data_IF_180098155094
#
_entry.id   IF_180098155094
#
_cell.length_a   1.000
_cell.length_b   1.000
_cell.length_c   1.000
_cell.angle_alpha   90.00
_cell.angle_beta   90.00
_cell.angle_gamma   90.00
#
_symmetry.space_group_name_H-M   'P 1'
#
loop_
_entity.id
_entity.type
_entity.pdbx_description
1 polymer ?
#
# COMPACT_ATOMS: atom_id res chain seq x y z
N UNK A 1 6.09 43.91 -13.41
CA UNK A 1 7.67 43.71 -14.03
C UNK A 1 8.30 43.46 -13.54
N UNK A 2 9.31 41.89 -13.54
CA UNK A 2 10.21 41.91 -12.26
C UNK A 2 11.30 43.05 -13.12
N UNK A 3 12.54 43.35 -12.21
CA UNK A 3 13.77 43.74 -13.16
C UNK A 3 14.73 43.47 -14.21
N UNK A 4 14.28 42.01 -14.11
CA UNK A 4 14.92 41.48 -15.16
C UNK A 4 14.78 41.44 -16.65
N UNK A 5 13.04 41.39 -16.50
CA UNK A 5 11.93 41.46 -17.41
C UNK A 5 12.71 42.78 -18.33
N UNK A 6 12.89 43.95 -17.14
CA UNK A 6 12.81 45.15 -17.99
C UNK A 6 13.87 45.91 -18.38
N UNK A 7 15.05 44.96 -18.42
CA UNK A 7 16.64 45.02 -18.67
C UNK A 7 16.38 44.27 -19.89
N UNK A 8 15.84 42.96 -19.84
CA UNK A 8 15.90 42.28 -21.29
C UNK A 8 14.90 43.31 -22.44
N UNK A 9 14.24 43.98 -21.92
CA UNK A 9 13.24 44.74 -22.49
C UNK A 9 14.27 46.64 -23.20
N UNK A 10 15.16 46.49 -22.68
CA UNK A 10 15.74 47.87 -22.60
C UNK A 10 15.74 49.02 -21.96
N UNK A 11 14.74 48.74 -21.41
CA UNK A 11 14.22 50.09 -20.97
C UNK A 11 14.50 50.38 -19.57
N UNK A 12 15.88 49.52 -18.99
CA UNK A 12 17.28 50.35 -18.09
C UNK A 12 18.39 49.77 -18.24
N UNK A 13 19.27 50.18 -18.13
CA UNK A 13 20.99 50.31 -18.65
C UNK A 13 21.15 49.36 -18.07
N UNK A 14 22.20 48.24 -18.39
CA UNK A 14 22.94 47.15 -17.80
C UNK A 14 23.51 47.36 -16.65
N UNK A 15 23.88 48.63 -16.61
CA UNK A 15 25.19 48.90 -14.92
C UNK A 15 24.50 48.81 -13.92
N UNK A 16 22.93 49.25 -13.86
CA UNK A 16 22.09 48.86 -12.43
C UNK A 16 21.96 47.09 -12.30
N UNK A 17 22.71 46.20 -13.16
CA UNK A 17 22.34 45.12 -12.64
C UNK A 17 23.96 44.07 -12.38
N UNK A 18 24.87 45.05 -12.68
CA UNK A 18 26.18 45.03 -12.37
C UNK A 18 26.45 45.17 -11.07
N UNK A 19 26.32 43.62 -10.07
CA UNK A 19 27.33 43.66 -8.89
C UNK A 19 28.56 43.43 -8.76
N UNK A 20 29.24 44.56 -8.23
CA UNK A 20 30.31 44.71 -7.77
C UNK A 20 31.11 43.19 -7.34
N UNK A 21 31.81 42.48 -8.03
CA UNK A 21 33.07 41.51 -7.94
C UNK A 21 33.92 41.82 -6.18
N UNK A 22 33.81 42.55 -5.80
CA UNK A 22 34.59 42.97 -4.48
C UNK A 22 34.90 41.95 -3.61
N UNK A 23 36.11 41.13 -3.36
CA UNK A 23 36.04 40.48 -2.61
C UNK A 23 35.35 39.77 -1.54
N UNK A 24 34.71 38.40 -1.71
CA UNK A 24 34.02 37.23 -1.24
C UNK A 24 35.24 37.15 0.49
N UNK A 25 34.84 38.05 1.09
CA UNK A 25 35.02 37.57 2.79
C UNK A 25 33.68 37.22 3.03
N UNK A 26 33.39 35.79 3.45
CA UNK A 26 32.67 35.47 4.00
C UNK A 26 31.94 35.61 5.26
N UNK A 27 30.88 37.38 5.03
CA UNK A 27 30.47 37.45 6.63
C UNK A 27 30.06 36.35 7.50
N UNK A 28 30.47 36.52 8.55
CA UNK A 28 30.22 35.48 9.27
C UNK A 28 28.70 35.70 9.86
N UNK A 29 28.12 34.81 9.21
CA UNK A 29 26.42 35.18 9.09
C UNK A 29 26.29 34.37 10.48
N UNK A 30 25.04 35.46 10.86
CA UNK A 30 24.51 35.21 12.52
C UNK A 30 24.31 33.51 12.91
N UNK A 31 23.95 33.10 13.62
CA UNK A 31 23.37 31.76 14.09
C UNK A 31 21.71 31.78 13.52
N UNK A 32 21.50 33.05 13.63
CA UNK A 32 19.74 33.01 13.31
C UNK A 32 19.28 33.34 11.82
N UNK A 33 20.70 33.86 10.99
CA UNK A 33 20.39 34.04 9.36
C UNK A 33 20.83 32.39 9.18
N UNK A 34 21.23 31.57 9.45
CA UNK A 34 21.71 30.24 9.38
C UNK A 34 20.57 29.42 9.68
N UNK A 35 19.97 29.74 10.63
CA UNK A 35 18.42 28.98 11.00
C UNK A 35 17.78 29.63 9.74
N UNK A 36 17.42 30.71 9.56
CA UNK A 36 16.30 30.79 8.37
C UNK A 36 16.71 30.53 7.25
N UNK A 37 18.00 30.38 6.93
CA UNK A 37 18.36 29.64 5.45
C UNK A 37 18.20 28.15 5.82
N UNK A 38 18.66 27.01 6.83
CA UNK A 38 18.26 26.06 6.71
C UNK A 38 16.39 25.69 6.70
N UNK A 39 15.40 26.72 8.09
CA UNK A 39 14.45 26.78 7.38
C UNK A 39 13.59 26.88 6.27
N UNK A 40 14.49 27.79 5.55
CA UNK A 40 14.21 28.36 4.51
C UNK A 40 14.50 26.92 2.86
N UNK A 41 15.30 26.32 3.23
CA UNK A 41 15.78 25.25 2.14
C UNK A 41 14.79 24.10 2.47
N UNK A 42 14.06 23.63 4.08
CA UNK A 42 13.59 22.61 4.80
C UNK A 42 11.98 22.59 4.06
N UNK A 43 11.54 24.24 3.93
CA UNK A 43 10.09 24.85 3.26
C UNK A 43 10.31 24.03 2.21
N UNK A 44 11.58 24.47 1.20
CA UNK A 44 11.57 24.37 -0.26
C UNK A 44 11.82 22.93 -0.89
N UNK A 45 11.82 22.23 0.18
CA UNK A 45 12.31 20.75 0.21
C UNK A 45 10.73 19.75 0.78
N UNK A 46 9.99 20.35 1.43
CA UNK A 46 8.72 19.82 2.03
C UNK A 46 7.78 20.46 0.77
N UNK A 47 7.86 21.36 -0.05
CA UNK A 47 7.17 22.12 -1.19
C UNK A 47 7.32 20.94 -2.03
N UNK A 48 8.51 20.80 -2.75
CA UNK A 48 8.86 19.93 -3.81
C UNK A 48 8.37 18.64 -3.70
N UNK A 49 8.60 17.96 -2.55
CA UNK A 49 8.18 16.51 -2.04
C UNK A 49 6.70 16.55 -2.18
N UNK A 50 5.81 17.93 -1.71
CA UNK A 50 4.06 17.72 -1.77
C UNK A 50 4.17 18.26 -3.34
N UNK A 51 4.85 18.63 -4.19
CA UNK A 51 4.23 18.74 -5.61
C UNK A 51 4.89 17.56 -5.98
N UNK A 52 5.56 16.80 -5.93
CA UNK A 52 6.08 15.28 -6.59
C UNK A 52 4.87 14.32 -6.50
N UNK A 53 4.17 14.16 -4.67
CA UNK A 53 3.24 13.66 -4.28
C UNK A 53 2.56 13.83 -5.67
N UNK A 54 1.58 14.99 -5.57
CA UNK A 54 0.66 15.43 -6.41
C UNK A 54 0.52 15.02 -7.79
N UNK A 55 1.62 15.13 -8.42
CA UNK A 55 2.09 14.69 -9.76
C UNK A 55 2.00 13.31 -9.74
N UNK A 56 2.58 12.35 -8.84
CA UNK A 56 2.18 10.81 -8.63
C UNK A 56 0.77 10.56 -8.50
N UNK A 57 -0.20 11.40 -7.95
CA UNK A 57 -1.39 11.41 -7.52
C UNK A 57 -2.05 11.32 -9.01
N UNK A 58 -1.58 12.30 -9.49
CA UNK A 58 -2.12 13.17 -11.10
C UNK A 58 -2.18 12.01 -11.85
N UNK A 59 -0.99 11.49 -12.26
CA UNK A 59 -0.54 10.26 -12.98
C UNK A 59 -1.16 9.38 -12.53
N UNK A 60 -1.12 8.61 -11.52
CA UNK A 60 -1.97 7.20 -11.48
C UNK A 60 -3.40 7.70 -11.78
N UNK A 61 -4.34 8.70 -11.39
CA UNK A 61 -5.33 9.22 -11.96
C UNK A 61 -5.48 9.29 -13.52
N UNK A 62 -4.91 9.80 -14.04
CA UNK A 62 -4.45 9.48 -15.27
C UNK A 62 -4.38 8.30 -16.27
N UNK A 63 -3.56 7.68 -15.28
CA UNK A 63 -3.53 6.25 -15.66
C UNK A 63 -4.39 4.80 -15.30
N UNK A 64 -5.53 5.57 -14.43
CA UNK A 64 -6.81 5.08 -14.61
C UNK A 64 -7.80 5.50 -15.34
N UNK A 65 -7.83 6.50 -15.51
CA UNK A 65 -8.81 6.99 -16.21
C UNK A 65 -8.87 6.91 -17.76
N UNK A 66 -7.12 6.88 -18.33
CA UNK A 66 -6.71 6.26 -19.76
C UNK A 66 -6.80 5.00 -19.61
N UNK A 67 -6.90 4.25 -18.60
CA UNK A 67 -6.84 2.58 -19.24
C UNK A 67 -8.13 2.61 -18.78
N UNK A 68 -8.85 2.75 -18.26
CA UNK A 68 -10.41 2.68 -18.11
C UNK A 68 -11.58 2.89 -19.91
N UNK A 69 -10.62 4.05 -20.54
CA UNK A 69 -11.53 4.23 -21.42
C UNK A 69 -11.16 3.35 -23.00
N UNK A 70 -10.13 2.28 -22.82
CA UNK A 70 -9.84 1.73 -23.58
C UNK A 70 -10.73 0.37 -23.74
N UNK A 71 -12.13 0.33 -24.94
CA UNK A 71 -13.34 -0.63 -25.05
C UNK A 71 -12.12 -1.71 -25.03
N UNK A 72 -13.20 -2.67 -24.18
CA UNK A 72 -12.62 -4.71 -23.95
C UNK A 72 -12.21 -5.30 -24.87
N UNK A 73 -12.06 -4.77 -26.38
CA UNK A 73 -12.64 -5.69 -27.95
C UNK A 73 -11.30 -5.41 -28.47
N UNK A 74 -10.58 -5.30 -28.20
CA UNK A 74 -9.37 -5.73 -29.28
C UNK A 74 -7.80 -5.62 -29.12
N UNK A 75 -7.00 -6.99 -28.67
CA UNK A 75 -5.72 -7.23 -28.47
C UNK A 75 -5.44 -7.79 -27.56
N UNK A 76 -5.81 -8.86 -26.89
CA UNK A 76 -5.34 -9.81 -26.03
C UNK A 76 -4.27 -10.62 -27.27
N UNK A 77 -2.78 -10.38 -26.99
CA UNK A 77 -2.15 -11.37 -28.22
C UNK A 77 -0.32 -10.63 -27.45
N UNK A 78 -0.37 -9.55 -27.23
CA UNK A 78 0.96 -9.48 -27.92
C UNK A 78 1.91 -8.12 -26.28
N UNK A 79 1.76 -8.54 -24.91
CA UNK A 79 1.97 -8.04 -23.72
C UNK A 79 2.18 -8.67 -22.34
N UNK A 80 3.07 -10.24 -22.90
CA UNK A 80 3.25 -10.72 -22.05
C UNK A 80 4.85 -11.08 -21.48
N UNK A 81 5.78 -10.66 -22.72
CA UNK A 81 7.18 -10.58 -22.14
C UNK A 81 8.11 -9.97 -21.66
N UNK A 82 7.53 -8.32 -21.40
CA UNK A 82 8.02 -7.72 -20.88
C UNK A 82 8.57 -7.13 -19.17
N UNK A 83 8.35 -8.14 -18.44
CA UNK A 83 8.58 -7.41 -17.19
C UNK A 83 9.34 -8.28 -16.28
N UNK A 84 10.55 -9.04 -16.65
CA UNK A 84 11.81 -9.81 -15.52
C UNK A 84 12.63 -9.01 -16.15
N UNK A 85 13.41 -7.93 -15.64
CA UNK A 85 14.76 -7.34 -15.71
C UNK A 85 14.83 -6.05 -15.02
N UNK A 86 14.79 -5.90 -13.79
CA UNK A 86 15.08 -4.98 -12.52
C UNK A 86 15.61 -5.31 -11.21
N UNK A 87 16.49 -6.20 -11.24
CA UNK A 87 16.85 -6.51 -9.59
C UNK A 87 18.39 -6.08 -9.79
N UNK A 88 18.89 -5.22 -8.95
CA UNK A 88 19.77 -4.19 -9.03
C UNK A 88 19.79 -3.10 -8.34
N UNK A 89 19.76 -3.42 -6.96
CA UNK A 89 21.13 -2.73 -6.13
C UNK A 89 21.69 -0.98 -5.84
N UNK A 90 21.40 -0.65 -5.64
CA UNK A 90 21.88 0.50 -4.66
C UNK A 90 21.63 1.16 -3.08
N UNK A 91 22.66 0.14 -2.23
CA UNK A 91 22.15 0.49 -1.09
C UNK A 91 22.96 1.78 -0.24
N UNK A 92 22.19 2.45 -0.65
CA UNK A 92 22.95 3.75 0.54
C UNK A 92 22.03 4.19 1.88
N UNK A 93 21.99 3.42 2.42
CA UNK A 93 21.39 3.82 4.10
C UNK A 93 22.34 5.29 4.55
N UNK A 94 20.75 5.92 4.41
CA UNK A 94 21.01 7.09 5.24
C UNK A 94 20.62 6.52 6.88
N UNK A 95 21.59 7.02 7.35
CA UNK A 95 21.75 6.60 8.97
C UNK A 95 20.31 7.38 9.82
N UNK A 96 20.11 8.30 9.70
CA UNK A 96 19.27 9.38 10.00
C UNK A 96 17.76 9.41 9.69
N UNK A 97 17.43 8.25 9.02
CA UNK A 97 15.71 8.08 8.70
C UNK A 97 15.03 7.17 9.70
N UNK A 98 14.73 8.39 10.20
CA UNK A 98 13.43 7.66 11.31
C UNK A 98 12.35 6.65 10.58
N UNK A 99 12.15 5.56 10.87
CA UNK A 99 11.42 5.04 10.65
C UNK A 99 10.21 5.39 10.18
N UNK A 100 10.29 5.44 9.22
CA UNK A 100 7.96 6.79 8.87
C UNK A 100 7.05 5.57 9.15
N UNK A 101 6.18 6.30 9.55
CA UNK A 101 5.37 5.47 10.51
C UNK A 101 4.06 4.98 9.37
N UNK A 102 3.76 4.14 9.33
CA UNK A 102 3.10 3.63 8.39
C UNK A 102 1.27 4.35 8.10
N UNK A 103 1.01 4.47 6.69
CA UNK A 103 0.01 5.84 7.22
C UNK A 103 -0.95 4.91 8.26
N UNK A 104 -1.21 5.91 9.09
CA UNK A 104 -2.21 5.53 10.05
C UNK A 104 -3.18 4.91 9.15
N UNK A 105 -4.16 3.71 9.52
CA UNK A 105 -5.41 3.80 8.50
C UNK A 105 -6.52 4.16 9.40
N UNK A 106 -7.53 5.03 9.07
CA UNK A 106 -8.49 5.77 10.05
C UNK A 106 -9.31 5.29 10.89
N UNK A 107 -9.02 5.12 11.74
CA UNK A 107 -9.58 4.61 13.10
C UNK A 107 -11.22 5.01 12.86
N UNK A 108 -11.61 3.83 13.17
CA UNK A 108 -12.87 3.97 12.76
C UNK A 108 -13.45 4.56 14.47
N UNK A 109 -14.66 5.58 14.04
CA UNK A 109 -15.16 6.45 15.55
C UNK A 109 -15.51 5.33 16.48
N UNK A 110 -15.06 5.91 17.69
CA UNK A 110 -15.22 4.72 18.57
C UNK A 110 -16.23 5.89 19.52
N UNK A 111 -17.03 6.60 19.01
CA UNK A 111 -17.99 7.73 20.04
C UNK A 111 -18.94 7.07 19.55
N UNK A 112 -19.90 7.30 20.67
CA UNK A 112 -21.40 7.47 19.93
C UNK A 112 -21.73 9.03 19.58
N UNK A 113 -22.26 8.94 18.44
CA UNK A 113 -22.71 9.74 17.63
C UNK A 113 -24.21 10.15 17.26
N UNK A 114 -24.96 11.62 18.15
CA UNK A 114 -26.37 11.79 18.01
C UNK A 114 -26.42 13.36 16.88
N UNK A 115 -26.93 13.02 16.12
CA UNK A 115 -27.39 14.05 14.91
C UNK A 115 -28.94 14.58 15.06
N UNK A 116 -29.12 15.47 15.16
CA UNK A 116 -30.05 15.90 14.91
C UNK A 116 -30.47 17.38 13.34
N UNK A 117 -30.91 16.90 12.58
CA UNK A 117 -30.91 17.96 11.52
C UNK A 117 -32.54 17.94 10.67
N UNK A 118 -32.86 19.57 10.50
CA UNK A 118 -33.86 19.85 10.21
C UNK A 118 -33.85 20.23 8.69
N UNK A 119 -32.96 19.62 8.20
CA UNK A 119 -33.19 19.23 6.74
C UNK A 119 -34.27 19.31 5.85
N UNK A 120 -34.98 19.89 4.86
CA UNK A 120 -35.73 19.89 4.14
C UNK A 120 -37.39 20.22 4.76
N UNK A 121 -37.49 20.55 6.01
CA UNK A 121 -38.56 20.33 6.41
C UNK A 121 -38.91 19.66 7.56
N UNK A 122 -38.13 18.04 7.60
CA UNK A 122 -38.89 16.96 8.36
C UNK A 122 -37.11 17.23 9.07
N UNK A 123 -37.31 16.50 10.34
CA UNK A 123 -36.79 16.44 11.61
C UNK A 123 -36.04 15.19 11.38
N UNK A 124 -34.62 14.82 11.01
CA UNK A 124 -34.12 13.93 10.64
C UNK A 124 -32.96 13.46 12.39
N UNK A 125 -33.68 12.49 12.82
CA UNK A 125 -32.56 12.19 14.31
C UNK A 125 -31.38 10.52 13.61
N UNK A 126 -30.42 11.10 13.57
CA UNK A 126 -29.54 9.81 13.62
C UNK A 126 -28.66 9.37 14.54
N UNK A 127 -28.38 8.36 15.11
CA UNK A 127 -27.49 7.68 16.20
C UNK A 127 -26.85 6.43 15.35
N UNK A 128 -25.24 7.12 15.41
CA UNK A 128 -24.24 6.43 15.13
C UNK A 128 -23.68 5.82 15.89
N UNK A 129 -23.37 4.48 16.55
CA UNK A 129 -22.81 3.13 17.28
C UNK A 129 -21.36 2.59 16.61
N UNK A 130 -20.34 2.53 18.24
CA UNK A 130 -19.34 2.19 17.11
C UNK A 130 -19.47 1.07 17.26
N UNK A 131 -18.63 0.13 16.29
CA UNK A 131 -18.33 -1.09 15.93
C UNK A 131 -17.99 -2.09 17.33
N UNK A 132 -17.06 -1.20 17.76
CA UNK A 132 -16.59 -1.55 19.44
C UNK A 132 -17.48 -2.34 20.43
N UNK A 133 -18.57 -1.10 20.22
CA UNK A 133 -19.51 -1.34 21.16
C UNK A 133 -20.87 -2.57 20.55
N UNK A 134 -20.42 -3.15 19.46
CA UNK A 134 -21.77 -4.22 19.11
C UNK A 134 -21.02 -5.48 19.33
N UNK A 135 -22.10 -6.75 19.86
CA UNK A 135 -21.50 -8.03 20.45
C UNK A 135 -21.19 -8.48 19.17
N UNK A 136 -19.89 -8.86 19.13
CA UNK A 136 -19.03 -9.60 18.18
C UNK A 136 -19.86 -10.68 17.75
N UNK A 137 -20.35 -10.94 16.06
CA UNK A 137 -21.14 -11.95 16.33
C UNK A 137 -20.48 -13.45 16.17
N UNK A 138 -21.54 -13.94 16.92
CA UNK A 138 -21.80 -15.46 17.16
C UNK A 138 -20.46 -15.84 16.19
N UNK A 139 -18.51 -16.48 16.31
CA UNK A 139 -18.22 -16.87 14.65
C UNK A 139 -19.16 -18.36 14.56
N UNK A 140 -19.02 -18.50 12.95
CA UNK A 140 -19.96 -19.70 12.35
C UNK A 140 -19.17 -20.81 13.55
N UNK A 141 -19.86 -21.41 13.98
CA UNK A 141 -18.89 -23.29 14.78
C UNK A 141 -18.08 -23.94 13.89
N UNK A 142 -16.83 -24.10 13.98
CA UNK A 142 -16.37 -24.46 12.59
C UNK A 142 -16.93 -25.94 13.03
N UNK A 143 -17.51 -26.86 11.86
CA UNK A 143 -17.62 -27.95 12.02
C UNK A 143 -16.30 -28.99 12.81
N UNK A 144 -16.97 -30.04 13.74
CA UNK A 144 -15.88 -30.46 14.47
C UNK A 144 -15.17 -31.38 13.71
N UNK A 145 -13.41 -31.09 14.27
CA UNK A 145 -12.91 -31.85 12.84
C UNK A 145 -13.48 -33.53 12.72
N UNK A 146 -13.49 -33.97 11.79
CA UNK A 146 -13.94 -34.81 11.34
C UNK A 146 -12.74 -35.98 12.32
N UNK A 147 -13.31 -37.47 12.73
CA UNK A 147 -12.18 -37.98 13.74
C UNK A 147 -11.90 -38.64 12.90
N UNK A 148 -9.91 -38.97 13.05
CA UNK A 148 -9.46 -39.71 12.02
C UNK A 148 -10.11 -41.22 11.73
N UNK A 149 -9.84 -40.87 10.35
CA UNK A 149 -10.57 -42.51 9.81
C UNK A 149 -9.65 -43.50 10.03
N UNK A 150 -9.93 -44.91 10.36
CA UNK A 150 -9.34 -46.08 10.47
C UNK A 150 -8.98 -46.91 8.84
N UNK A 151 -8.41 -47.77 9.60
CA UNK A 151 -7.28 -48.49 8.56
C UNK A 151 -8.84 -49.51 8.07
N UNK A 152 -8.55 -49.43 6.70
CA UNK A 152 -9.82 -50.45 6.48
C UNK A 152 -9.51 -52.22 5.28
N UNK A 153 -8.28 -52.10 6.39
CA UNK A 153 -7.31 -53.87 6.25
C UNK A 153 -8.26 -54.35 7.38
N UNK A 154 -9.02 -55.72 7.14
CA UNK A 154 -9.30 -56.27 8.32
C UNK A 154 -8.72 -56.99 9.27
N UNK A 155 -8.99 -56.45 10.18
CA UNK A 155 -8.61 -56.77 11.85
C UNK A 155 -7.38 -55.39 12.47
N UNK A 156 -7.59 -54.40 11.27
CA UNK A 156 -6.77 -53.09 11.48
C UNK A 156 -7.50 -52.17 12.02
N UNK A 157 -7.26 -51.82 13.29
CA UNK A 157 -7.82 -50.42 14.23
C UNK A 157 -7.27 -49.29 14.00
N UNK A 158 -5.57 -49.33 13.34
CA UNK A 158 -5.03 -48.23 13.40
C UNK A 158 -5.39 -46.57 12.61
N UNK A 159 -5.24 -45.28 13.12
CA UNK A 159 -5.03 -44.47 12.15
C UNK A 159 -5.09 -44.36 10.91
N UNK A 160 -5.62 -43.84 9.84
CA UNK A 160 -5.15 -44.01 8.61
C UNK A 160 -4.74 -43.11 8.43
N UNK A 161 -3.02 -43.56 7.40
CA UNK A 161 -1.75 -42.18 7.55
C UNK A 161 -1.77 -42.23 5.92
N UNK A 162 -2.13 -43.17 5.19
CA UNK A 162 -2.16 -43.00 3.62
C UNK A 162 -3.64 -43.19 2.96
N UNK A 163 -3.97 -43.12 1.87
CA UNK A 163 -5.14 -43.27 1.09
C UNK A 163 -4.55 -43.89 -0.21
N UNK A 164 -5.58 -44.72 -0.46
CA UNK A 164 -5.72 -45.58 -2.00
C UNK A 164 -5.61 -44.72 -3.50
N UNK A 165 -4.91 -44.45 -4.42
CA UNK A 165 -4.73 -43.88 -5.09
C UNK A 165 -5.99 -44.00 -6.47
N UNK A 166 -5.79 -45.40 -6.57
CA UNK A 166 -7.41 -46.10 -7.13
C UNK A 166 -8.97 -45.90 -6.61
N UNK A 167 -8.66 -45.74 -5.33
CA UNK A 167 -9.50 -45.34 -4.10
C UNK A 167 -9.47 -44.69 -3.24
N UNK A 168 -9.59 -43.50 -3.24
CA UNK A 168 -9.57 -42.26 -2.57
C UNK A 168 -10.66 -42.57 -0.82
N UNK A 169 -11.40 -43.07 -1.06
CA UNK A 169 -12.23 -43.36 0.23
C UNK A 169 -11.71 -44.83 1.15
N UNK A 170 -10.75 -45.12 0.52
CA UNK A 170 -10.24 -46.51 1.35
C UNK A 170 -8.61 -45.91 1.73
N UNK A 171 -8.04 -46.36 2.67
CA UNK A 171 -6.57 -46.17 3.57
C UNK A 171 -6.30 -46.91 4.04
N UNK A 172 -4.92 -47.21 4.78
CA UNK A 172 -4.27 -48.05 5.01
C UNK A 172 -3.55 -46.82 6.42
N UNK A 173 -2.75 -47.84 7.23
CA UNK A 173 -1.67 -47.52 8.50
C UNK A 173 -0.72 -47.30 8.40
N UNK A 174 -0.04 -48.39 7.29
CA UNK A 174 0.91 -48.26 6.66
C UNK A 174 1.45 -48.67 5.34
N UNK A 175 2.60 -49.32 4.48
CA UNK A 175 2.51 -49.92 3.48
C UNK A 175 2.21 -51.21 3.18
N UNK A 176 2.76 -51.82 4.07
CA UNK A 176 1.95 -53.47 3.75
C UNK A 176 0.58 -53.58 3.57
N UNK A 177 -0.33 -52.39 4.55
CA UNK A 177 -1.85 -52.45 4.60
C UNK A 177 -2.40 -51.57 3.32
N UNK A 178 -1.64 -51.01 2.61
CA UNK A 178 -1.60 -50.54 1.73
C UNK A 178 -1.32 -51.42 0.42
N UNK A 179 -0.07 -51.51 0.19
CA UNK A 179 -0.32 -53.08 -0.69
C UNK A 179 -0.75 -54.23 -0.67
N UNK A 180 -1.51 -54.25 0.55
CA UNK A 180 -2.71 -55.58 0.74
C UNK A 180 -3.93 -55.27 0.23
N UNK A 181 -4.09 -53.78 0.16
CA UNK A 181 -5.48 -53.43 -0.13
C UNK A 181 -5.18 -53.20 -1.70
N UNK A 182 -4.40 -53.02 -2.10
CA UNK A 182 -4.35 -52.85 -3.47
C UNK A 182 -4.43 -54.08 -4.19
N UNK A 183 -3.65 -55.16 -3.96
CA UNK A 183 -4.20 -56.86 -4.19
C UNK A 183 -5.63 -57.01 -3.61
N UNK A 184 -5.77 -56.73 -3.23
CA UNK A 184 -7.09 -57.41 -2.73
C UNK A 184 -8.24 -56.86 -3.57
N UNK A 185 -8.06 -55.65 -4.07
CA UNK A 185 -9.13 -54.95 -4.92
C UNK A 185 -8.91 -54.44 -5.97
N UNK A 186 -7.87 -55.13 -7.01
CA UNK A 186 -7.96 -55.32 -8.62
C UNK A 186 -9.33 -55.62 -9.23
#
# INVERSE_FOLDING_TARGET
MTTRQAVLASVVDPSHVSLNEGSKKKKTLNETELALRREETARKRRNLTEKKLEDEKMETINRLLKKQTRPRGKKNALAITEDKNNAGDDEAADPDAEPAEPPRAPTPPNTYRWISSSKNANMQLSFSVPISALPKPPEPSRPPNPSPAKCDVEGCRKSRKYRLVKNWNLGACGMDHLKALELQKV
#
